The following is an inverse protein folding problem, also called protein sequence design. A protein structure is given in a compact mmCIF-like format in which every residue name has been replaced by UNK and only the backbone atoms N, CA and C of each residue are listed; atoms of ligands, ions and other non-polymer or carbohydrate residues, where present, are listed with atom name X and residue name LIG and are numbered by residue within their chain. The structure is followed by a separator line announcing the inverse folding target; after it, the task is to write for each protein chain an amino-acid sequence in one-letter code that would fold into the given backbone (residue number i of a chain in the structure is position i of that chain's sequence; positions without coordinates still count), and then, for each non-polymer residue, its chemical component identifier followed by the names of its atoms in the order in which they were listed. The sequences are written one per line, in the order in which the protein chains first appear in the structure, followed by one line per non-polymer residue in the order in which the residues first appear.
data_IF_714877436159
#
_entry.id   IF_714877436159
#
_cell.length_a   1.000
_cell.length_b   1.000
_cell.length_c   1.000
_cell.angle_alpha   90.00
_cell.angle_beta   90.00
_cell.angle_gamma   90.00
#
_symmetry.space_group_name_H-M   'P 1'
#
loop_
_entity.id
_entity.type
_entity.pdbx_description
1 polymer ?
#
# COMPACT_ATOMS: atom_id res chain seq x y z
N UNK A 1 3.35 -11.38 -8.22
CA UNK A 1 2.44 -9.97 -8.39
C UNK A 1 3.50 -8.88 -7.57
N UNK A 2 3.18 -8.21 -7.89
CA UNK A 2 4.33 -6.62 -7.03
C UNK A 2 2.90 -5.70 -6.49
N UNK A 3 2.30 -6.33 -5.34
CA UNK A 3 1.36 -5.30 -4.63
C UNK A 3 0.91 -5.96 -3.42
N UNK A 4 1.06 -4.52 -2.45
CA UNK A 4 0.99 -4.70 -1.15
C UNK A 4 -0.72 -4.67 -0.69
N UNK A 5 -1.17 -5.49 0.19
CA UNK A 5 -2.66 -5.29 0.55
C UNK A 5 -2.94 -5.16 2.38
N UNK A 6 -3.66 -4.06 2.38
CA UNK A 6 -3.52 -3.00 3.50
C UNK A 6 -5.00 -3.40 4.14
N UNK A 7 -5.05 -4.20 5.37
CA UNK A 7 -6.19 -4.73 5.94
C UNK A 7 -6.80 -3.97 7.68
N UNK A 8 -7.97 -4.20 7.52
CA UNK A 8 -8.62 -3.71 8.88
C UNK A 8 -8.65 -4.69 9.75
N UNK A 9 -8.51 -4.68 11.08
CA UNK A 9 -8.54 -6.05 12.28
C UNK A 9 -10.39 -6.42 12.23
N UNK A 10 -10.35 -7.51 11.96
CA UNK A 10 -11.74 -7.95 11.93
C UNK A 10 -12.23 -8.25 13.00
N UNK A 11 -11.80 -8.22 14.12
CA UNK A 11 -12.56 -7.91 15.38
C UNK A 11 -12.66 -6.75 15.96
N UNK A 12 -12.22 -5.54 15.29
CA UNK A 12 -12.21 -4.11 15.43
C UNK A 12 -13.74 -3.82 14.67
N UNK A 13 -13.25 -4.60 13.11
CA UNK A 13 -14.46 -3.71 12.63
C UNK A 13 -16.45 -4.89 12.87
N UNK A 14 -15.88 -5.54 13.71
CA UNK A 14 -17.06 -6.72 13.97
C UNK A 14 -17.55 -6.11 15.05
N UNK A 15 -16.75 -5.55 16.32
CA UNK A 15 -17.08 -4.19 17.15
C UNK A 15 -18.01 -2.71 16.97
N UNK A 16 -17.31 -2.26 15.69
CA UNK A 16 -17.54 -1.11 15.06
C UNK A 16 -19.16 -1.47 14.40
N UNK A 17 -19.71 -2.20 13.71
CA UNK A 17 -20.90 -2.88 13.15
C UNK A 17 -21.73 -3.01 14.36
N UNK A 18 -21.25 -3.71 15.31
CA UNK A 18 -22.12 -3.96 16.48
C UNK A 18 -22.98 -2.66 17.26
N UNK A 19 -22.05 -1.61 17.18
CA UNK A 19 -22.11 -0.14 17.98
C UNK A 19 -23.08 0.36 16.66
N UNK A 20 -22.56 0.29 15.59
CA UNK A 20 -22.82 1.67 14.31
C UNK A 20 -23.83 1.02 13.52
N UNK A 21 -23.91 -0.33 13.18
CA UNK A 21 -24.32 -0.80 11.85
C UNK A 21 -23.55 -1.42 10.69
N UNK A 22 -24.17 -2.50 9.85
CA UNK A 22 -23.10 -2.38 8.74
C UNK A 22 -22.87 -1.36 7.83
N UNK A 23 -23.82 -0.44 7.26
CA UNK A 23 -23.93 -0.02 6.54
C UNK A 23 -22.82 1.71 6.96
N UNK A 24 -23.48 2.06 8.25
CA UNK A 24 -22.45 3.24 8.88
C UNK A 24 -20.83 2.81 8.92
N UNK A 25 -20.79 1.25 9.41
CA UNK A 25 -19.40 1.11 9.81
C UNK A 25 -18.33 0.36 8.16
N UNK A 26 -19.50 -0.20 7.14
CA UNK A 26 -18.78 -0.14 5.98
C UNK A 26 -18.16 1.15 5.35
N UNK A 27 -18.82 2.46 5.17
CA UNK A 27 -18.75 3.44 5.08
C UNK A 27 -17.09 4.23 5.52
N UNK A 28 -17.26 3.82 6.83
CA UNK A 28 -15.95 4.33 7.99
C UNK A 28 -15.02 4.02 7.56
N UNK A 29 -15.23 2.50 7.15
CA UNK A 29 -13.69 1.49 7.48
C UNK A 29 -13.13 1.76 6.05
N UNK A 30 -14.15 1.48 5.18
CA UNK A 30 -13.24 1.73 3.44
C UNK A 30 -13.00 3.23 3.48
N UNK A 31 -13.61 4.63 4.10
CA UNK A 31 -12.64 5.92 4.22
C UNK A 31 -11.46 6.19 4.81
N UNK A 32 -11.68 5.05 5.86
CA UNK A 32 -10.21 5.23 6.84
C UNK A 32 -9.49 4.43 6.31
N UNK A 33 -9.08 3.08 5.51
CA UNK A 33 -8.02 2.30 4.70
C UNK A 33 -7.33 2.92 3.71
N UNK A 34 -8.68 3.48 2.93
CA UNK A 34 -8.45 4.39 1.80
C UNK A 34 -7.54 5.77 2.05
N UNK A 35 -7.74 6.45 3.30
CA UNK A 35 -6.53 7.72 3.54
C UNK A 35 -5.41 6.77 4.19
N UNK A 36 -5.32 6.00 4.64
CA UNK A 36 -4.25 5.56 5.34
C UNK A 36 -3.13 4.78 4.04
N UNK A 37 -3.39 3.78 3.03
CA UNK A 37 -3.45 3.84 1.81
C UNK A 37 -2.73 4.69 1.01
N UNK A 38 -3.52 5.89 1.07
CA UNK A 38 -3.01 7.18 0.13
C UNK A 38 -1.69 7.29 0.63
N UNK A 39 -1.57 7.55 2.26
CA UNK A 39 0.34 8.05 2.94
C UNK A 39 1.11 7.09 2.50
N UNK A 40 1.09 5.68 2.67
CA UNK A 40 1.54 4.84 2.10
C UNK A 40 2.06 4.84 0.22
N UNK A 41 1.39 5.51 0.03
CA UNK A 41 1.16 5.50 -2.03
C UNK A 41 2.23 6.49 -2.18
N UNK A 42 1.78 7.52 -1.48
CA UNK A 42 2.97 8.71 -1.56
C UNK A 42 4.58 8.19 -1.19
N UNK A 43 4.25 8.09 0.43
CA UNK A 43 5.68 7.74 0.91
C UNK A 43 6.43 6.61 -0.46
N UNK A 44 5.95 5.75 -0.50
CA UNK A 44 6.61 4.97 -1.44
C UNK A 44 7.00 5.80 -2.72
N UNK A 45 5.90 6.44 -3.38
CA UNK A 45 6.43 7.41 -4.52
C UNK A 45 7.64 8.22 -4.34
N UNK A 46 7.78 8.64 -3.05
CA UNK A 46 8.99 9.59 -2.26
C UNK A 46 10.03 9.00 -2.51
N UNK A 47 10.14 7.70 -1.57
CA UNK A 47 11.08 6.80 -1.37
C UNK A 47 11.80 6.10 -2.46
N UNK A 48 11.17 5.86 -3.98
CA UNK A 48 11.43 5.45 -4.97
C UNK A 48 12.35 5.95 -5.68
N UNK A 49 12.44 7.51 -5.19
CA UNK A 49 13.06 8.72 -5.74
C UNK A 49 14.38 7.89 -6.51
N UNK A 50 15.23 7.62 -5.14
CA UNK A 50 16.50 7.11 -4.92
C UNK A 50 16.80 6.30 -6.14
N UNK A 51 15.75 5.24 -7.25
CA UNK A 51 16.68 5.28 -7.93
C UNK A 51 15.54 5.18 -9.57
N UNK A 52 15.39 6.62 -9.33
CA UNK A 52 14.41 7.21 -10.04
C UNK A 52 15.44 7.17 -11.85
N UNK A 53 14.87 6.63 -12.82
CA UNK A 53 15.23 7.18 -14.25
C UNK A 53 14.40 7.86 -15.04
N UNK A 54 13.49 7.63 -15.57
CA UNK A 54 12.71 8.62 -16.85
C UNK A 54 11.45 8.45 -15.49
N UNK A 55 11.56 8.24 -14.56
CA UNK A 55 9.79 7.88 -13.52
C UNK A 55 9.00 7.04 -13.93
N UNK A 56 8.88 6.28 -14.80
CA UNK A 56 7.95 5.01 -15.10
C UNK A 56 7.68 4.03 -14.09
N UNK A 57 9.02 3.55 -12.72
CA UNK A 57 7.80 3.06 -12.20
C UNK A 57 7.26 3.80 -11.19
N UNK A 58 7.58 4.83 -10.97
CA UNK A 58 7.33 5.87 -9.82
C UNK A 58 5.23 5.94 -10.17
N UNK A 59 6.00 6.58 -11.44
CA UNK A 59 4.35 6.77 -12.37
C UNK A 59 3.46 5.47 -12.64
N UNK A 60 3.69 4.51 -12.75
CA UNK A 60 2.83 3.36 -12.47
C UNK A 60 2.39 2.08 -11.46
N UNK A 61 2.87 2.98 -10.24
CA UNK A 61 1.99 2.91 -8.98
C UNK A 61 0.79 3.72 -8.97
N UNK A 62 0.30 2.20 -8.38
CA UNK A 62 -1.47 2.20 -8.55
C UNK A 62 -2.27 2.01 -7.53
N UNK A 63 -3.46 2.34 -7.16
CA UNK A 63 -3.89 2.30 -5.52
C UNK A 63 -5.02 1.81 -5.98
N UNK A 64 -5.77 0.58 -5.43
CA UNK A 64 -7.34 0.52 -5.70
C UNK A 64 -7.88 0.64 -4.33
N UNK A 65 -9.19 1.28 -4.88
CA UNK A 65 -10.02 1.79 -3.34
C UNK A 65 -10.61 0.79 -2.81
N UNK A 66 -10.53 1.00 -1.21
CA UNK A 66 -10.81 -0.51 -0.22
C UNK A 66 -12.23 -0.71 -0.63
N UNK A 67 -12.20 -1.89 -0.75
CA UNK A 67 -13.32 -3.15 -0.90
C UNK A 67 -13.36 -3.61 0.67
N UNK A 68 -15.11 -3.75 1.17
CA UNK A 68 -15.81 -4.15 2.42
C UNK A 68 -16.71 -5.59 2.04
N UNK A 69 -16.19 -6.56 2.80
CA UNK A 69 -16.51 -7.93 2.46
C UNK A 69 -16.74 -8.75 3.52
N UNK A 70 -17.63 -9.29 4.30
CA UNK A 70 -18.06 -10.32 5.66
C UNK A 70 -16.92 -10.08 6.44
N UNK A 71 -17.29 -8.31 7.40
CA UNK A 71 -16.12 -7.66 8.18
C UNK A 71 -14.64 -8.02 7.60
N UNK A 72 -13.97 -7.69 6.64
CA UNK A 72 -12.78 -7.84 6.39
C UNK A 72 -12.69 -6.38 5.11
N UNK A 73 -12.22 -5.31 5.18
CA UNK A 73 -11.97 -4.14 4.40
C UNK A 73 -10.40 -4.32 4.19
N UNK A 74 -9.80 -4.11 2.85
CA UNK A 74 -8.80 -4.24 2.48
C UNK A 74 -8.39 -3.04 1.68
N UNK A 75 -7.40 -2.63 0.83
CA UNK A 75 -6.61 -1.59 -0.44
C UNK A 75 -5.57 -2.49 -0.78
N UNK A 76 -5.24 -1.96 -1.62
CA UNK A 76 -4.10 -2.76 -2.56
C UNK A 76 -3.21 -1.62 -3.51
N UNK A 77 -2.15 -1.85 -2.76
CA UNK A 77 -1.01 -0.79 -3.52
C UNK A 77 -0.07 -1.42 -4.67
N UNK A 78 -0.19 -1.37 -6.04
CA UNK A 78 0.33 -2.04 -6.91
C UNK A 78 1.21 -1.50 -8.16
N UNK A 79 1.57 -1.96 -9.35
CA UNK A 79 1.98 -1.68 -10.27
C UNK A 79 1.42 -1.77 -11.57
N UNK A 80 0.85 -0.81 -12.52
CA UNK A 80 0.01 -1.28 -13.41
C UNK A 80 0.30 -0.09 -14.55
N UNK A 81 0.52 -0.10 -16.26
CA UNK A 81 0.88 0.88 -16.63
C UNK A 81 1.43 0.46 -18.25
N UNK A 82 1.46 1.24 -18.94
CA UNK A 82 1.96 1.19 -20.22
C UNK A 82 3.31 0.31 -20.83
N UNK A 83 4.60 0.99 -19.29
CA UNK A 83 6.22 0.80 -19.18
C UNK A 83 6.23 -1.05 -19.00
N UNK A 84 5.15 -1.49 -18.14
CA UNK A 84 5.33 -2.51 -17.69
C UNK A 84 6.21 -3.18 -16.64
N UNK A 85 6.08 -1.79 -15.52
CA UNK A 85 6.97 -1.98 -14.55
C UNK A 85 6.96 -3.29 -13.50
N UNK A 86 5.41 -3.88 -13.63
CA UNK A 86 5.15 -4.35 -12.25
C UNK A 86 6.22 -6.06 -12.80
N UNK A 87 6.61 -6.16 -14.15
CA UNK A 87 7.49 -7.13 -14.15
C UNK A 87 8.83 -7.41 -14.33
N UNK A 88 9.18 -5.79 -13.32
CA UNK A 88 10.93 -5.85 -13.10
C UNK A 88 10.95 -5.31 -11.74
N UNK A 89 9.87 -5.03 -11.17
CA UNK A 89 9.83 -4.56 -9.61
C UNK A 89 10.95 -5.74 -8.35
N UNK A 90 10.26 -6.74 -8.94
CA UNK A 90 11.07 -7.67 -7.96
C UNK A 90 12.59 -7.91 -7.95
N UNK A 91 13.20 -7.42 -9.52
CA UNK A 91 14.89 -7.23 -9.99
C UNK A 91 15.37 -6.24 -9.22
N UNK A 92 14.64 -5.03 -9.20
CA UNK A 92 15.04 -3.95 -8.33
C UNK A 92 14.84 -3.90 -6.85
N UNK A 93 13.92 -4.64 -6.23
CA UNK A 93 13.91 -4.76 -4.66
C UNK A 93 14.62 -6.00 -4.12
N UNK A 94 15.14 -7.11 -5.07
CA UNK A 94 15.48 -8.08 -4.33
C UNK A 94 17.13 -8.44 -5.30
N UNK A 95 17.41 -7.84 -6.20
CA UNK A 95 18.62 -7.76 -6.78
C UNK A 95 18.52 -9.38 -7.83
N UNK A 96 19.11 -9.34 -8.99
CA UNK A 96 19.28 -10.41 -9.76
C UNK A 96 20.81 -10.92 -9.94
N UNK A 97 20.81 -12.21 -10.42
CA UNK A 97 22.12 -12.85 -11.44
C UNK A 97 22.19 -12.43 -13.13
N UNK A 98 23.46 -11.59 -12.89
CA UNK A 98 23.59 -11.88 -14.89
C UNK A 98 25.26 -11.84 -15.19
N UNK A 99 25.44 -13.11 -15.72
CA UNK A 99 26.80 -13.68 -16.41
C UNK A 99 27.65 -13.92 -14.79
N UNK A 100 26.78 -14.96 -14.08
CA UNK A 100 27.54 -15.61 -12.99
C UNK A 100 27.97 -14.37 -11.74
N UNK A 101 26.86 -12.92 -12.08
CA UNK A 101 27.40 -12.10 -11.16
C UNK A 101 26.38 -11.59 -10.58
N UNK A 102 26.38 -11.51 -9.09
CA UNK A 102 25.05 -10.82 -8.59
C UNK A 102 24.95 -9.57 -8.74
N UNK A 103 23.72 -9.10 -8.69
CA UNK A 103 23.77 -7.55 -9.32
C UNK A 103 22.48 -7.12 -7.87
N UNK A 104 23.14 -5.83 -7.52
CA UNK A 104 22.11 -4.96 -6.52
C UNK A 104 22.27 -3.82 -7.30
N UNK A 105 20.98 -3.40 -7.92
CA UNK A 105 20.34 -1.96 -8.46
C UNK A 105 20.18 -0.86 -7.04
N UNK A 106 20.24 0.56 -7.69
CA UNK A 106 20.06 0.97 -6.59
C UNK A 106 19.18 1.06 -5.85
N UNK A 107 17.85 0.48 -6.35
CA UNK A 107 17.07 0.05 -5.76
C UNK A 107 16.08 -0.92 -4.86
N UNK A 108 17.28 -1.54 -4.66
CA UNK A 108 17.97 -2.64 -3.94
C UNK A 108 17.14 -2.45 -2.10
N UNK A 109 16.09 -3.73 -1.79
CA UNK A 109 15.34 -3.07 -0.88
C UNK A 109 14.15 -2.22 -0.17
N UNK A 110 14.69 -1.02 -1.33
CA UNK A 110 14.24 0.15 -1.37
C UNK A 110 12.01 0.44 -0.79
N UNK A 111 11.67 -0.73 -2.08
CA UNK A 111 10.52 -0.86 -1.33
C UNK A 111 9.89 -1.56 -0.13
N UNK A 112 10.57 -2.21 0.07
CA UNK A 112 10.36 -3.28 1.71
C UNK A 112 10.17 -2.14 2.89
N UNK A 113 11.83 -1.43 2.78
CA UNK A 113 11.93 -0.38 3.66
C UNK A 113 10.53 0.52 4.17
N UNK A 114 10.45 1.22 2.85
CA UNK A 114 9.97 2.27 2.39
C UNK A 114 8.49 1.33 3.17
N UNK A 115 7.72 0.32 2.86
CA UNK A 115 7.01 0.36 3.58
C UNK A 115 6.33 -0.22 4.63
N UNK A 116 7.56 -0.54 5.61
CA UNK A 116 7.92 -0.91 7.07
C UNK A 116 8.31 0.87 7.78
N UNK A 117 8.69 1.85 6.76
CA UNK A 117 9.15 2.95 7.48
C UNK A 117 7.71 3.63 7.44
N UNK A 118 6.63 3.10 6.54
CA UNK A 118 4.87 3.82 6.41
C UNK A 118 4.25 3.29 7.26
N UNK A 119 4.29 2.11 7.98
CA UNK A 119 3.51 1.43 8.81
C UNK A 119 2.41 2.40 9.99
N UNK A 120 3.80 3.19 10.56
CA UNK A 120 3.22 4.62 11.78
C UNK A 120 1.97 4.85 10.91
N UNK A 121 2.73 6.13 9.89
CA UNK A 121 2.24 6.57 8.96
C UNK A 121 0.08 6.18 8.39
N UNK A 122 0.31 5.00 8.04
CA UNK A 122 -0.67 4.09 7.77
C UNK A 122 -1.65 3.90 9.45
N UNK A 123 -1.36 3.20 10.28
CA UNK A 123 -1.84 3.19 11.53
C UNK A 123 -2.32 4.59 12.77
N UNK A 124 -1.53 5.67 12.05
CA UNK A 124 -2.13 7.04 12.72
C UNK A 124 -3.12 7.42 11.60
N UNK A 125 -3.14 7.53 10.58
CA UNK A 125 -3.90 7.89 9.65
C UNK A 125 -5.26 7.19 9.73
N UNK A 126 -5.30 6.10 9.08
CA UNK A 126 -6.72 5.02 9.73
C UNK A 126 -7.60 5.61 11.61
N UNK A 127 -6.59 5.57 12.26
CA UNK A 127 -6.42 6.17 13.62
C UNK A 127 -7.95 7.40 13.59
N UNK A 128 -6.78 8.37 13.12
CA UNK A 128 -7.15 9.82 12.90
C UNK A 128 -8.68 10.07 11.94
N UNK A 129 -9.12 9.54 11.08
CA UNK A 129 -10.18 9.05 10.31
C UNK A 129 -11.55 8.06 11.03
N UNK A 130 -10.95 7.14 11.69
CA UNK A 130 -11.80 6.28 12.92
C UNK A 130 -12.62 7.76 13.69
N UNK A 131 -11.87 8.30 14.46
CA UNK A 131 -11.71 8.83 15.79
C UNK A 131 -12.89 10.66 15.25
N UNK A 132 -12.41 10.98 13.91
CA UNK A 132 -13.60 11.70 12.98
C UNK A 132 -14.80 11.83 13.25
N UNK A 133 -15.16 9.92 12.51
CA UNK A 133 -16.60 9.31 12.98
C UNK A 133 -17.09 9.07 13.91
N UNK A 134 -16.21 8.63 15.04
CA UNK A 134 -16.93 8.95 16.33
C UNK A 134 -17.41 9.85 16.93
#
# INVERSE_FOLDING_TARGET
MSSVKFEGVQETIQALEKKFGEKKTKALTKKAINVGAEKVEKQLQTDMTVFKDKGYTINEVVRKNATYRNYKAEAEIGWNGPHQRYRIIHLNEWGYTRKGKQIRPRGFGVITKSLKNSEPLYFDAVGEEVKKSL
#
